data_IF_176896997463
#
_entry.id   IF_176896997463
#
_cell.length_a   1.000
_cell.length_b   1.000
_cell.length_c   1.000
_cell.angle_alpha   90.00
_cell.angle_beta   90.00
_cell.angle_gamma   90.00
#
_symmetry.space_group_name_H-M   'P 1'
#
loop_
_entity.id
_entity.type
_entity.pdbx_description
1 polymer ?
#
# COMPACT_ATOMS: atom_id res chain seq x y z
N UNK A 1 8.86 -17.18 -23.09
CA UNK A 1 8.08 -16.61 -23.70
C UNK A 1 7.14 -15.19 -21.74
N UNK A 2 8.19 -13.89 -22.26
CA UNK A 2 7.30 -13.26 -21.56
C UNK A 2 6.25 -12.65 -22.07
N UNK A 3 5.30 -13.12 -21.18
CA UNK A 3 4.05 -11.98 -21.40
C UNK A 3 4.23 -10.90 -20.79
N UNK A 4 3.89 -9.80 -21.07
CA UNK A 4 4.44 -8.46 -20.95
C UNK A 4 3.03 -7.98 -20.21
N UNK A 5 3.10 -8.18 -19.15
CA UNK A 5 1.92 -7.83 -18.27
C UNK A 5 1.44 -6.54 -18.19
N UNK A 6 0.27 -6.01 -18.50
CA UNK A 6 -0.25 -4.38 -18.25
C UNK A 6 -0.91 -4.87 -16.74
N UNK A 7 -0.15 -4.19 -15.74
CA UNK A 7 -1.03 -4.14 -14.31
C UNK A 7 -1.69 -2.49 -14.06
N UNK A 8 -2.93 -2.62 -13.79
CA UNK A 8 -3.23 -1.53 -13.39
C UNK A 8 -4.19 -2.04 -11.79
N UNK A 9 -3.75 -0.65 -11.06
CA UNK A 9 -4.33 -0.75 -9.73
C UNK A 9 -4.95 0.31 -9.44
N UNK A 10 -6.40 -0.07 -8.50
CA UNK A 10 -7.11 0.62 -8.26
C UNK A 10 -7.62 0.44 -7.00
N UNK A 11 -8.21 1.42 -6.07
CA UNK A 11 -8.33 1.49 -4.78
C UNK A 11 -10.04 1.93 -4.44
N UNK A 12 -10.60 1.49 -3.27
CA UNK A 12 -12.17 2.15 -3.09
C UNK A 12 -12.02 1.93 -1.65
N UNK A 13 -11.62 2.78 -0.65
CA UNK A 13 -12.33 2.95 0.95
C UNK A 13 -13.11 3.64 1.34
N UNK A 14 -13.81 3.21 2.40
CA UNK A 14 -14.55 3.31 3.18
C UNK A 14 -14.65 3.47 4.83
N UNK A 15 -15.04 4.96 5.19
CA UNK A 15 -14.86 5.15 6.65
C UNK A 15 -15.46 4.40 7.82
N UNK A 16 -15.65 4.29 8.99
CA UNK A 16 -15.90 4.16 9.76
C UNK A 16 -17.68 4.93 9.72
N UNK A 17 -18.13 4.56 10.44
CA UNK A 17 -19.35 5.50 10.60
C UNK A 17 -19.28 6.36 11.50
N UNK A 18 -19.43 7.46 11.39
CA UNK A 18 -19.38 8.84 12.02
C UNK A 18 -17.87 9.32 11.91
N UNK A 19 -16.76 8.82 11.55
CA UNK A 19 -15.17 9.32 11.29
C UNK A 19 -15.17 9.57 9.61
N UNK A 20 -14.67 10.74 9.65
CA UNK A 20 -13.90 11.44 8.31
C UNK A 20 -12.79 11.32 7.47
N UNK A 21 -12.21 10.24 8.63
CA UNK A 21 -10.89 9.36 7.54
C UNK A 21 -11.27 7.75 7.72
N UNK A 22 -10.28 7.64 7.28
CA UNK A 22 -10.35 5.80 7.02
C UNK A 22 -9.19 5.34 8.28
N UNK A 23 -9.55 4.40 8.54
CA UNK A 23 -8.39 3.85 9.27
C UNK A 23 -7.36 3.25 8.71
N UNK A 24 -7.73 2.27 7.68
CA UNK A 24 -7.24 1.90 6.25
C UNK A 24 -6.11 2.67 5.84
N UNK A 25 -4.86 2.41 4.79
CA UNK A 25 -4.48 3.20 4.41
C UNK A 25 -3.87 2.17 3.54
N UNK A 26 -4.36 2.66 2.16
CA UNK A 26 -3.76 2.03 0.65
C UNK A 26 -2.63 2.66 0.36
N UNK A 27 -1.61 1.91 0.16
CA UNK A 27 0.04 2.71 -0.84
C UNK A 27 0.24 1.82 -2.20
N UNK A 28 0.26 2.47 -3.16
CA UNK A 28 0.60 1.79 -4.04
C UNK A 28 1.43 2.48 -4.98
N UNK A 29 2.62 2.20 -5.78
CA UNK A 29 3.81 2.86 -6.45
C UNK A 29 3.94 1.68 -7.55
N UNK A 30 4.37 2.59 -8.69
CA UNK A 30 5.08 1.60 -9.68
C UNK A 30 6.42 2.29 -9.78
N UNK A 31 7.07 1.10 -9.58
CA UNK A 31 9.09 1.64 -9.85
C UNK A 31 9.40 1.23 -11.43
N UNK A 32 9.03 2.21 -12.03
CA UNK A 32 9.13 2.14 -13.41
C UNK A 32 10.98 1.40 -13.61
N UNK A 33 12.01 1.65 -12.79
CA UNK A 33 12.84 1.06 -13.74
C UNK A 33 13.21 -0.42 -13.12
N UNK A 34 12.44 -0.81 -12.64
CA UNK A 34 12.69 -2.00 -11.91
C UNK A 34 11.31 -3.30 -12.54
N UNK A 35 10.41 -2.32 -13.46
CA UNK A 35 9.01 -3.07 -13.74
C UNK A 35 8.18 -3.66 -12.46
N UNK A 36 8.59 -2.87 -11.49
CA UNK A 36 7.67 -3.65 -10.42
C UNK A 36 6.48 -2.72 -9.47
N UNK A 37 5.71 -3.22 -9.56
CA UNK A 37 4.30 -2.55 -8.75
C UNK A 37 4.79 -2.63 -7.48
N UNK A 38 4.64 -2.27 -6.52
CA UNK A 38 4.24 -2.16 -4.62
C UNK A 38 3.05 -1.67 -4.75
N UNK A 39 2.37 -2.72 -3.65
CA UNK A 39 0.62 -2.38 -3.26
C UNK A 39 0.67 -3.19 -1.66
N UNK A 40 0.42 -1.98 -1.01
CA UNK A 40 0.36 -2.22 0.60
C UNK A 40 -1.15 -1.96 0.90
N UNK A 41 -1.78 -2.78 1.67
CA UNK A 41 -2.89 -2.41 2.42
C UNK A 41 -2.65 -2.32 3.82
N UNK A 42 -2.68 -1.37 4.47
CA UNK A 42 -2.66 -1.61 6.38
C UNK A 42 -3.58 -1.23 6.62
N UNK A 43 -4.26 -1.97 8.15
CA UNK A 43 -5.43 -1.53 8.44
C UNK A 43 -4.88 -1.09 9.90
N UNK A 44 -4.80 0.06 10.52
CA UNK A 44 -4.87 0.42 11.90
C UNK A 44 -5.83 0.14 12.90
N UNK A 45 -5.05 -0.57 14.03
CA UNK A 45 -6.30 -1.06 15.38
C UNK A 45 -7.04 0.50 16.02
N UNK A 46 -8.08 0.38 15.68
CA UNK A 46 -8.95 1.04 16.29
C UNK A 46 -9.88 1.71 14.96
N UNK A 47 -10.13 3.69 14.95
CA UNK A 47 -11.16 3.69 14.07
C UNK A 47 -10.55 5.56 14.12
N UNK A 48 -11.06 5.86 13.15
CA UNK A 48 -10.38 7.73 12.86
C UNK A 48 -9.21 7.96 12.97
N UNK A 49 -8.63 9.16 13.32
CA UNK A 49 -7.48 9.70 13.17
C UNK A 49 -6.29 8.67 13.66
N UNK A 50 -6.56 8.20 14.23
CA UNK A 50 -5.36 7.41 15.44
C UNK A 50 -4.96 6.24 14.49
N UNK A 51 -6.18 5.22 13.81
CA UNK A 51 -5.91 4.23 13.31
C UNK A 51 -5.34 4.61 11.70
N UNK A 52 -5.65 5.46 11.14
CA UNK A 52 -4.63 6.25 9.80
C UNK A 52 -3.60 6.29 10.22
N UNK A 53 -2.96 6.43 11.32
CA UNK A 53 -1.22 7.53 11.62
C UNK A 53 -0.88 6.00 11.68
N UNK A 54 -1.58 4.73 12.41
CA UNK A 54 -0.91 3.43 12.71
C UNK A 54 -0.82 2.78 11.71
N UNK A 55 -1.63 3.02 10.84
CA UNK A 55 -2.26 2.31 9.19
C UNK A 55 -0.77 2.78 8.35
N UNK A 56 -0.94 4.23 8.53
CA UNK A 56 0.27 5.13 7.65
C UNK A 56 1.43 4.95 8.00
N UNK A 57 2.08 4.37 9.20
CA UNK A 57 3.25 4.43 9.56
C UNK A 57 3.16 3.01 9.07
N UNK A 58 2.94 1.97 9.01
CA UNK A 58 2.61 0.61 8.87
C UNK A 58 3.15 0.59 7.29
N UNK A 59 2.25 1.12 6.55
CA UNK A 59 2.39 0.86 4.75
C UNK A 59 3.04 1.45 4.80
N UNK A 60 4.14 2.60 4.79
CA UNK A 60 4.86 3.68 4.26
C UNK A 60 6.52 2.65 4.95
N UNK A 61 6.64 2.17 6.05
CA UNK A 61 7.67 1.36 5.89
C UNK A 61 7.78 -0.14 5.54
N UNK A 62 6.79 -0.93 5.34
CA UNK A 62 6.51 -1.98 4.37
C UNK A 62 6.95 -1.64 2.98
N UNK A 63 5.87 -0.60 2.77
CA UNK A 63 6.69 -0.16 1.50
C UNK A 63 8.00 0.02 0.99
N UNK A 64 8.81 1.21 1.92
CA UNK A 64 10.42 1.30 1.79
C UNK A 64 11.08 0.04 2.13
N UNK A 65 10.78 -0.71 3.03
CA UNK A 65 11.59 -1.77 3.29
C UNK A 65 11.76 -2.44 1.84
N UNK A 66 9.96 -3.24 1.27
CA UNK A 66 10.15 -4.14 0.12
C UNK A 66 10.87 -3.05 -0.82
N UNK A 67 10.61 -1.86 -1.15
CA UNK A 67 11.31 -0.76 -2.14
C UNK A 67 13.28 -1.61 -2.21
N UNK A 68 13.45 -1.35 -1.08
CA UNK A 68 14.94 -1.69 -1.07
C UNK A 68 15.62 -2.46 -0.86
N UNK A 69 14.89 -3.67 -0.20
CA UNK A 69 14.96 -5.52 -0.22
C UNK A 69 14.61 -5.61 -1.77
N UNK A 70 15.40 -5.45 -2.59
CA UNK A 70 15.55 -6.10 -3.62
C UNK A 70 15.79 -7.64 -4.09
N UNK A 71 14.67 -8.80 -3.84
CA UNK A 71 15.11 -9.94 -4.13
C UNK A 71 13.69 -10.37 -4.37
N UNK A 72 13.79 -10.30 -5.44
CA UNK A 72 12.39 -10.89 -7.06
C UNK A 72 13.33 -11.69 -8.20
N UNK A 73 14.39 -11.38 -8.27
CA UNK A 73 15.35 -12.30 -9.11
C UNK A 73 16.66 -13.08 -8.96
N UNK A 74 16.37 -14.68 -8.42
CA UNK A 74 17.56 -15.48 -9.16
C UNK A 74 17.00 -15.55 -9.99
#
# INVERSE_FOLDING_TARGET
MFQNFFIEVNCQQKNYDGERICGDVFYSKRIQDEERTIVVLSDGMGHGVKANVLATLTSTMAFNFTKEHKDINT
#
